data_IF_693375968759
#
_entry.id   IF_693375968759
#
_cell.length_a   1.000
_cell.length_b   1.000
_cell.length_c   1.000
_cell.angle_alpha   90.00
_cell.angle_beta   90.00
_cell.angle_gamma   90.00
#
_symmetry.space_group_name_H-M   'P 1'
#
loop_
_entity.id
_entity.type
_entity.pdbx_description
1 polymer ?
#
# COMPACT_ATOMS: atom_id res chain seq x y z
N UNK A 1 -9.34 16.69 16.24
CA UNK A 1 -9.04 15.81 15.01
C UNK A 1 -9.28 14.32 15.82
N UNK A 2 -9.81 13.65 14.87
CA UNK A 2 -10.11 11.78 14.87
C UNK A 2 -8.72 10.90 14.72
N UNK A 3 -8.03 11.04 16.10
CA UNK A 3 -6.81 10.11 15.56
C UNK A 3 -7.38 8.42 15.94
N UNK A 4 -7.72 7.53 15.71
CA UNK A 4 -7.70 6.21 15.78
C UNK A 4 -6.67 5.30 15.71
N UNK A 5 -6.33 3.93 15.68
CA UNK A 5 -5.51 3.01 16.09
C UNK A 5 -5.93 1.69 14.84
N UNK A 6 -5.12 1.98 14.34
CA UNK A 6 -4.78 0.79 12.91
C UNK A 6 -4.30 -0.30 13.71
N UNK A 7 -4.85 -1.46 13.68
CA UNK A 7 -3.80 -2.70 13.08
C UNK A 7 -3.19 -3.41 12.11
N UNK A 8 -1.91 -3.34 12.31
CA UNK A 8 -0.98 -4.18 11.48
C UNK A 8 -1.04 -5.36 11.52
N UNK A 9 -1.44 -6.23 11.10
CA UNK A 9 -1.45 -7.81 10.97
C UNK A 9 -0.22 -8.12 10.13
N UNK A 10 0.78 -9.36 10.85
CA UNK A 10 1.62 -9.82 9.91
C UNK A 10 0.75 -11.20 9.63
N UNK A 11 2.18 -12.00 8.98
CA UNK A 11 1.42 -13.00 8.50
C UNK A 11 1.48 -14.55 9.65
N UNK A 12 2.82 -14.05 10.63
CA UNK A 12 2.61 -14.73 11.56
C UNK A 12 1.91 -14.77 12.92
N UNK A 13 0.94 -13.82 12.62
CA UNK A 13 -0.35 -13.90 13.23
C UNK A 13 0.17 -12.69 14.45
N UNK A 14 1.61 -12.03 14.17
CA UNK A 14 1.68 -11.08 15.39
C UNK A 14 1.11 -9.44 15.02
N UNK A 15 0.57 -8.73 16.05
CA UNK A 15 -0.19 -7.65 15.66
C UNK A 15 0.96 -6.43 16.20
N UNK A 16 0.73 -5.23 15.65
CA UNK A 16 1.07 -4.21 15.87
C UNK A 16 0.25 -2.78 15.62
N UNK A 17 0.25 -1.72 16.13
CA UNK A 17 -0.50 -0.79 15.98
C UNK A 17 0.39 0.36 16.04
N UNK A 18 -0.43 0.99 14.94
CA UNK A 18 -0.44 3.07 14.03
C UNK A 18 -1.40 3.56 14.44
N UNK A 19 -1.12 5.01 15.36
CA UNK A 19 -2.08 5.88 14.80
C UNK A 19 -2.49 6.02 13.42
N UNK A 20 -3.73 6.21 13.71
CA UNK A 20 -4.30 6.43 11.83
C UNK A 20 -5.08 7.93 12.05
N UNK A 21 -4.87 8.78 11.14
CA UNK A 21 -5.47 9.89 10.76
C UNK A 21 -6.65 9.47 9.85
N UNK A 22 -8.20 9.72 9.84
CA UNK A 22 -8.90 9.76 9.29
C UNK A 22 -9.67 10.64 8.45
N UNK A 23 -8.66 12.00 8.97
CA UNK A 23 -8.79 13.44 8.30
C UNK A 23 -8.41 13.17 6.50
N UNK A 24 -6.52 12.67 6.82
CA UNK A 24 -6.12 12.38 5.45
C UNK A 24 -5.73 10.64 5.00
N UNK A 25 -6.53 9.91 6.05
CA UNK A 25 -6.98 8.22 5.87
C UNK A 25 -5.51 7.82 5.92
N UNK A 26 -4.68 8.17 6.85
CA UNK A 26 -3.35 7.82 6.75
C UNK A 26 -2.64 7.36 8.03
N UNK A 27 -1.58 6.42 8.36
CA UNK A 27 -1.05 6.14 9.37
C UNK A 27 0.05 6.77 10.09
N UNK A 28 -0.05 7.45 11.11
CA UNK A 28 1.46 7.72 11.15
C UNK A 28 2.79 6.59 11.46
N UNK A 29 4.17 7.00 10.94
CA UNK A 29 5.07 5.75 11.26
C UNK A 29 5.74 5.00 11.88
N UNK A 30 4.70 5.71 13.57
CA UNK A 30 5.29 4.83 15.12
C UNK A 30 4.30 3.64 15.13
N UNK A 31 5.18 3.03 15.12
CA UNK A 31 4.58 1.34 15.81
C UNK A 31 4.39 1.54 17.17
N UNK A 32 3.18 0.55 18.03
CA UNK A 32 3.13 0.25 18.88
C UNK A 32 2.82 -1.02 19.50
N UNK A 33 3.56 -1.86 20.45
CA UNK A 33 2.76 -3.26 20.99
C UNK A 33 1.84 -3.35 21.59
N UNK A 34 1.07 -2.23 21.71
CA UNK A 34 -0.46 -1.81 22.70
C UNK A 34 -1.01 -0.92 22.48
N UNK A 35 -2.44 -0.52 22.89
CA UNK A 35 -3.22 0.12 22.87
C UNK A 35 -3.92 0.04 24.03
N UNK A 36 -5.01 1.39 24.34
CA UNK A 36 -5.94 1.35 25.58
C UNK A 36 -6.89 1.72 24.68
N UNK A 37 -8.17 1.25 24.63
CA UNK A 37 -9.52 1.58 24.33
C UNK A 37 -10.65 2.27 25.75
N UNK A 38 -10.48 3.85 25.35
CA UNK A 38 -11.54 4.53 26.25
C UNK A 38 -12.36 5.14 25.73
N UNK A 39 -13.70 5.02 26.30
CA UNK A 39 -14.59 5.37 25.71
C UNK A 39 -15.03 5.34 23.84
N UNK A 40 -14.96 4.74 23.54
CA UNK A 40 -14.55 4.47 21.69
C UNK A 40 -13.90 4.44 20.95
N UNK A 41 -12.86 5.31 21.79
CA UNK A 41 -11.46 5.51 21.36
C UNK A 41 -10.13 4.45 21.83
N UNK A 42 -9.34 4.68 20.47
CA UNK A 42 -8.41 3.50 20.82
C UNK A 42 -6.84 4.79 20.73
N UNK A 43 -6.06 4.65 21.86
CA UNK A 43 -5.24 5.53 22.09
C UNK A 43 -3.94 4.42 22.46
N UNK A 44 -2.45 4.52 21.75
CA UNK A 44 -1.45 4.13 21.94
C UNK A 44 -0.95 3.70 23.43
N UNK A 45 -0.69 2.93 24.10
CA UNK A 45 0.11 2.63 25.44
C UNK A 45 1.37 2.52 25.55
N UNK A 46 2.40 2.84 25.98
CA UNK A 46 3.84 3.06 26.49
C UNK A 46 4.51 3.76 24.80
N UNK A 47 5.71 3.73 25.00
CA UNK A 47 6.51 4.57 23.53
C UNK A 47 6.36 3.90 22.41
N UNK A 48 6.55 4.01 21.76
CA UNK A 48 6.70 3.79 19.92
C UNK A 48 7.52 2.50 19.93
N UNK A 49 7.61 1.60 19.02
CA UNK A 49 8.62 0.90 18.87
C UNK A 49 10.25 1.36 18.30
N UNK A 50 11.28 1.22 17.96
CA UNK A 50 12.36 2.16 18.20
C UNK A 50 12.06 1.76 16.07
N UNK A 51 12.22 3.31 15.84
CA UNK A 51 12.51 2.95 14.19
C UNK A 51 14.25 3.35 13.47
N UNK A 52 14.21 2.54 12.96
CA UNK A 52 16.08 2.90 12.36
C UNK A 52 15.85 3.21 10.66
N UNK A 53 14.90 4.66 10.59
CA UNK A 53 14.74 5.31 8.93
C UNK A 53 16.37 5.37 8.41
N UNK A 54 17.84 5.60 9.03
CA UNK A 54 18.87 5.51 8.18
C UNK A 54 19.47 4.66 7.80
N UNK A 55 18.93 3.40 8.35
CA UNK A 55 19.21 1.81 7.84
C UNK A 55 18.80 1.74 6.71
N UNK A 56 19.57 0.78 5.63
CA UNK A 56 18.85 1.06 4.20
C UNK A 56 17.73 -0.27 4.38
N UNK A 57 17.05 -0.27 3.01
CA UNK A 57 15.78 -1.10 3.20
C UNK A 57 16.49 -2.60 3.16
N UNK A 58 15.63 -3.54 3.55
CA UNK A 58 16.26 -4.61 3.46
C UNK A 58 15.98 -5.13 2.13
N UNK A 59 16.66 -6.00 1.45
CA UNK A 59 16.71 -6.68 0.32
C UNK A 59 14.67 -6.93 0.05
N UNK A 60 14.52 -7.22 -1.35
CA UNK A 60 12.77 -7.13 -1.47
C UNK A 60 11.97 -8.41 -1.07
N UNK A 61 12.89 -9.77 -1.22
CA UNK A 61 12.64 -10.88 -0.81
C UNK A 61 12.68 -11.38 1.00
N UNK A 62 13.19 -9.94 1.43
CA UNK A 62 13.22 -9.91 3.33
C UNK A 62 11.97 -9.15 3.73
N UNK A 63 11.37 -8.15 2.75
CA UNK A 63 10.07 -7.36 3.31
C UNK A 63 8.92 -8.26 3.30
N UNK A 64 8.54 -8.00 4.74
CA UNK A 64 7.25 -8.59 5.12
C UNK A 64 5.72 -8.32 4.51
N UNK A 65 4.94 -9.08 3.98
CA UNK A 65 3.94 -8.33 3.48
C UNK A 65 2.90 -7.86 4.76
N UNK A 66 2.27 -7.18 5.22
CA UNK A 66 1.33 -6.78 6.02
C UNK A 66 -0.12 -6.37 5.99
N UNK A 67 -1.54 -6.84 6.95
CA UNK A 67 -2.41 -6.26 6.24
C UNK A 67 -2.55 -5.31 7.35
N UNK A 68 -3.33 -3.96 6.75
CA UNK A 68 -3.58 -2.95 7.81
C UNK A 68 -5.50 -3.02 8.03
N UNK A 69 -5.58 -2.63 8.94
CA UNK A 69 -7.40 -2.38 9.38
C UNK A 69 -7.44 -1.54 10.66
N UNK A 70 -7.37 0.00 10.04
CA UNK A 70 -8.07 1.00 10.76
C UNK A 70 -10.05 0.56 11.42
N UNK A 71 -9.73 0.78 13.09
CA UNK A 71 -11.09 1.04 13.18
C UNK A 71 -11.92 2.62 13.60
N UNK A 72 -12.68 2.94 13.30
CA UNK A 72 -13.97 2.18 12.64
C UNK A 72 -13.88 2.21 11.37
N UNK A 73 -13.34 2.25 10.33
CA UNK A 73 -13.39 2.70 9.24
C UNK A 73 -13.84 0.95 7.98
N UNK A 74 -14.09 0.32 9.04
CA UNK A 74 -13.99 -1.28 8.14
C UNK A 74 -13.41 -1.30 7.18
N UNK A 75 -12.28 -0.45 6.66
CA UNK A 75 -11.49 -0.58 5.32
C UNK A 75 -10.19 -1.53 6.19
N UNK A 76 -9.42 -2.40 4.46
CA UNK A 76 -8.21 -3.07 5.17
C UNK A 76 -7.69 -2.64 3.61
N UNK A 77 -6.37 -2.28 3.73
CA UNK A 77 -5.54 -2.88 2.54
C UNK A 77 -4.15 -3.38 3.30
N UNK A 78 -3.43 -3.67 2.07
CA UNK A 78 -2.43 -4.42 1.75
C UNK A 78 -1.26 -3.43 2.27
N UNK A 79 -0.06 -3.59 2.87
CA UNK A 79 1.22 -2.84 2.89
C UNK A 79 2.62 -3.30 3.22
N UNK A 80 3.41 -3.07 2.83
CA UNK A 80 5.23 -4.14 3.24
C UNK A 80 5.83 -3.42 4.60
N UNK A 81 6.46 -4.43 4.95
CA UNK A 81 7.02 -3.80 6.25
C UNK A 81 8.63 -3.70 6.20
N UNK A 82 8.75 -3.20 6.44
CA UNK A 82 10.94 -3.42 6.50
C UNK A 82 11.24 -3.95 8.08
N UNK A 83 12.18 -5.58 7.83
CA UNK A 83 12.61 -5.51 9.48
C UNK A 83 13.38 -4.70 9.56
N UNK A 84 14.75 -4.52 8.86
CA UNK A 84 15.95 -3.67 9.02
C UNK A 84 15.65 -2.31 9.65
N UNK A 85 14.44 -1.61 9.39
CA UNK A 85 14.47 -0.40 10.06
C UNK A 85 12.76 0.05 10.66
N UNK A 86 12.52 -1.02 11.42
CA UNK A 86 11.20 -1.50 11.87
C UNK A 86 9.81 -0.82 11.53
N UNK A 87 9.78 -0.48 10.15
CA UNK A 87 8.82 0.36 9.53
C UNK A 87 8.02 -0.42 8.61
N UNK A 88 6.51 0.24 8.46
CA UNK A 88 6.14 0.10 7.49
C UNK A 88 6.96 1.16 6.21
N UNK A 89 6.65 0.38 5.35
CA UNK A 89 7.01 1.20 3.65
C UNK A 89 6.04 1.66 3.18
N UNK A 90 4.99 1.25 3.02
CA UNK A 90 3.37 1.49 2.59
C UNK A 90 2.76 0.54 1.79
N UNK A 91 1.71 0.26 1.38
CA UNK A 91 0.70 2.00 1.37
C UNK A 91 0.64 2.42 2.68
N UNK A 92 0.82 3.39 2.91
CA UNK A 92 0.51 4.41 4.23
C UNK A 92 -1.52 4.84 4.58
N UNK A 93 -1.93 4.58 3.64
CA UNK A 93 -3.11 5.48 2.66
C UNK A 93 -4.05 3.96 2.69
N UNK A 94 -5.24 4.40 3.20
CA UNK A 94 -6.13 3.63 2.27
C UNK A 94 -6.73 3.45 1.36
N UNK A 95 -6.69 4.62 0.76
CA UNK A 95 -7.14 4.84 -0.94
C UNK A 95 -5.78 4.62 -1.33
N UNK A 96 -4.91 4.07 -1.41
CA UNK A 96 -3.84 4.09 -2.03
C UNK A 96 -4.08 3.18 -3.59
N UNK A 97 -4.68 2.49 -3.73
CA UNK A 97 -4.90 1.66 -4.77
C UNK A 97 -5.69 2.70 -5.67
N UNK A 98 -6.22 3.71 -5.21
CA UNK A 98 -6.53 4.48 -6.39
C UNK A 98 -5.80 5.43 -6.92
N UNK A 99 -4.01 6.16 -5.57
CA UNK A 99 -3.45 6.68 -5.92
C UNK A 99 -2.53 5.65 -7.27
N UNK A 100 -2.04 4.56 -7.07
CA UNK A 100 -1.32 3.96 -7.39
C UNK A 100 -2.10 3.63 -8.90
N UNK A 101 -3.23 3.72 -9.54
CA UNK A 101 -4.16 3.24 -10.44
C UNK A 101 -3.64 4.66 -11.01
N UNK A 102 -3.95 5.67 -10.08
CA UNK A 102 -4.41 7.04 -11.34
C UNK A 102 -2.70 7.50 -11.54
N UNK A 103 -1.72 7.39 -10.80
CA UNK A 103 -0.24 7.53 -11.51
C UNK A 103 0.17 6.73 -12.45
N UNK A 104 -0.01 5.26 -12.65
CA UNK A 104 0.65 4.54 -13.27
C UNK A 104 -0.41 3.70 -13.89
N UNK A 105 0.34 2.96 -15.44
CA UNK A 105 -0.69 1.96 -16.00
C UNK A 105 0.40 0.72 -15.54
N UNK A 106 -0.39 -0.23 -15.60
CA UNK A 106 0.24 -1.67 -15.05
C UNK A 106 -0.09 -2.55 -16.75
N UNK A 107 1.46 -3.28 -16.87
CA UNK A 107 1.65 -3.78 -18.55
C UNK A 107 2.48 -4.60 -17.81
N UNK A 108 2.68 -5.60 -19.09
CA UNK A 108 3.61 -7.12 -18.76
C UNK A 108 4.61 -6.76 -19.56
N UNK A 109 5.78 -7.07 -18.66
CA UNK A 109 7.17 -6.86 -19.52
C UNK A 109 7.32 -7.77 -20.53
N UNK A 110 8.34 -7.31 -21.25
CA UNK A 110 8.11 -8.31 -22.78
C UNK A 110 9.43 -9.30 -22.65
N UNK A 111 9.84 -9.01 -21.55
CA UNK A 111 11.29 -10.43 -21.56
C UNK A 111 10.97 -11.45 -20.52
N UNK A 112 10.26 -10.52 -19.38
CA UNK A 112 10.05 -11.51 -17.97
C UNK A 112 8.88 -11.93 -17.61
N UNK A 113 7.55 -11.33 -18.83
CA UNK A 113 5.79 -11.83 -18.51
C UNK A 113 5.52 -11.20 -17.39
N UNK A 114 6.34 -10.60 -16.31
CA UNK A 114 6.00 -10.55 -15.25
C UNK A 114 4.96 -8.86 -15.39
N UNK A 115 3.92 -8.45 -14.37
CA UNK A 115 3.43 -6.84 -14.14
C UNK A 115 3.93 -6.04 -13.96
N UNK A 116 4.24 -4.65 -14.84
CA UNK A 116 5.03 -3.62 -13.81
C UNK A 116 4.23 -2.80 -14.21
N UNK A 117 4.83 -1.82 -13.06
CA UNK A 117 4.23 -0.45 -12.97
C UNK A 117 4.98 0.33 -14.16
N UNK A 118 4.39 1.25 -14.78
CA UNK A 118 4.88 1.99 -16.00
C UNK A 118 4.14 3.51 -15.68
N UNK A 119 4.74 4.80 -16.18
CA UNK A 119 4.62 5.76 -15.87
C UNK A 119 4.91 6.69 -17.56
N UNK A 120 5.67 5.65 -18.37
CA UNK A 120 6.33 6.17 -19.46
C UNK A 120 6.54 5.05 -20.30
N UNK A 121 6.29 5.21 -21.57
CA UNK A 121 5.93 4.21 -23.14
C UNK A 121 7.25 3.31 -23.10
N UNK A 122 6.94 2.11 -22.94
CA UNK A 122 8.11 0.55 -23.21
C UNK A 122 9.04 0.32 -22.46
N UNK A 123 8.91 1.26 -20.76
CA UNK A 123 9.51 0.71 -19.38
C UNK A 123 8.26 0.58 -18.19
N UNK A 124 8.89 -0.17 -17.48
CA UNK A 124 8.17 -0.24 -15.97
C UNK A 124 9.30 0.74 -15.36
N UNK A 125 8.59 1.18 -13.63
CA UNK A 125 9.44 1.86 -13.05
C UNK A 125 10.69 0.82 -12.19
N UNK A 126 10.94 -0.14 -12.63
CA UNK A 126 11.90 -1.31 -12.25
C UNK A 126 12.97 -0.69 -13.19
N UNK A 127 12.88 -0.04 -14.36
CA UNK A 127 13.43 -0.06 -15.77
C UNK A 127 13.22 -0.81 -16.76
N UNK A 128 12.86 -2.18 -16.64
CA UNK A 128 12.24 -3.24 -17.57
C UNK A 128 11.49 -3.16 -18.57
N UNK A 129 12.09 -3.01 -19.82
CA UNK A 129 11.20 -2.90 -21.10
C UNK A 129 9.71 -3.76 -20.77
N UNK A 130 8.90 -3.10 -21.07
CA UNK A 130 7.62 -3.84 -21.38
C UNK A 130 6.70 -3.29 -22.40
N UNK A 131 5.64 -4.56 -22.37
CA UNK A 131 4.49 -3.69 -23.81
C UNK A 131 3.97 -2.56 -23.68
N UNK A 132 3.82 -2.02 -24.90
CA UNK A 132 2.63 -0.76 -25.00
C UNK A 132 1.08 -1.44 -24.82
N UNK A 133 0.89 -2.21 -24.38
CA UNK A 133 -0.63 -2.59 -24.29
C UNK A 133 -0.82 -2.47 -23.15
N UNK A 134 -1.24 -1.62 -22.48
CA UNK A 134 -1.85 -1.43 -20.40
C UNK A 134 -2.95 -2.72 -20.66
N UNK A 135 -2.77 -3.69 -19.28
CA UNK A 135 -3.80 -4.35 -18.93
C UNK A 135 -4.83 -3.63 -18.34
N UNK A 136 -6.09 -4.36 -17.91
CA UNK A 136 -6.85 -3.68 -17.39
C UNK A 136 -6.22 -3.42 -15.75
N UNK A 137 -6.36 -2.21 -15.32
CA UNK A 137 -5.80 -1.33 -14.22
C UNK A 137 -6.34 -0.35 -14.21
N UNK A 138 -7.55 0.06 -13.98
CA UNK A 138 -8.48 0.89 -14.00
C UNK A 138 -7.93 2.36 -13.22
N UNK A 139 -7.59 3.05 -13.08
CA UNK A 139 -8.17 4.19 -12.92
C UNK A 139 -9.10 5.11 -13.39
N UNK A 140 -10.68 5.90 -13.19
CA UNK A 140 -10.68 6.77 -14.51
C UNK A 140 -10.95 7.41 -12.98
N UNK A 141 -10.94 8.77 -13.08
CA UNK A 141 -11.71 9.85 -12.30
C UNK A 141 -13.07 10.07 -12.79
N UNK A 142 -14.02 8.77 -12.11
CA UNK A 142 -15.43 8.96 -12.60
C UNK A 142 -16.45 10.08 -11.67
N UNK A 143 -15.62 10.38 -11.38
CA UNK A 143 -16.54 12.12 -10.05
C UNK A 143 -17.38 13.09 -11.46
N UNK A 144 -17.64 12.77 -12.57
CA UNK A 144 -18.02 13.78 -13.34
C UNK A 144 -19.32 12.82 -14.51
N UNK A 145 -19.67 11.78 -14.57
CA UNK A 145 -20.60 11.27 -15.10
C UNK A 145 -21.90 10.46 -14.74
N UNK A 146 -23.17 10.92 -15.24
CA UNK A 146 -24.49 10.23 -14.56
C UNK A 146 -24.14 8.99 -14.70
N UNK A 147 -24.79 8.37 -13.81
CA UNK A 147 -24.50 6.52 -13.54
C UNK A 147 -25.38 6.15 -14.29
N UNK A 148 -26.35 6.56 -14.98
CA UNK A 148 -26.59 5.54 -15.91
C UNK A 148 -26.32 4.77 -17.06
N UNK A 149 -24.87 4.94 -16.78
CA UNK A 149 -24.19 4.24 -18.40
C UNK A 149 -22.84 3.98 -18.51
N UNK A 150 -22.45 3.80 -16.79
CA UNK A 150 -21.55 2.79 -16.84
C UNK A 150 -21.40 1.36 -17.10
N UNK A 151 -20.24 1.09 -17.82
CA UNK A 151 -20.23 -0.24 -17.93
C UNK A 151 -20.10 -0.99 -16.45
N UNK A 152 -20.34 -2.29 -16.37
CA UNK A 152 -19.78 -2.91 -15.06
C UNK A 152 -18.24 -2.82 -15.05
N UNK A 153 -17.78 -2.47 -13.83
CA UNK A 153 -16.39 -1.82 -13.39
C UNK A 153 -15.98 -2.92 -13.29
N UNK A 154 -14.38 -3.13 -13.57
CA UNK A 154 -13.61 -4.00 -12.75
C UNK A 154 -13.52 -3.98 -11.65
N UNK A 155 -13.35 -4.38 -10.76
CA UNK A 155 -12.98 -4.47 -9.51
C UNK A 155 -11.58 -4.06 -8.96
N UNK A 156 -11.57 -2.79 -7.89
CA UNK A 156 -10.62 -2.14 -7.39
C UNK A 156 -9.02 -3.27 -7.37
N UNK A 157 -8.39 -3.16 -7.30
CA UNK A 157 -6.73 -3.99 -7.08
C UNK A 157 -5.98 -3.29 -6.36
N UNK A 158 -5.89 -4.34 -5.21
CA UNK A 158 -4.42 -3.85 -4.42
C UNK A 158 -3.36 -4.76 -4.60
N UNK A 159 -2.69 -4.34 -5.72
CA UNK A 159 -1.46 -4.34 -5.88
C UNK A 159 -0.69 -5.25 -4.51
N UNK A 160 -0.68 -4.88 -3.58
CA UNK A 160 0.32 -5.06 -2.64
C UNK A 160 -0.36 -6.24 -2.15
N UNK A 161 -2.15 -7.08 -2.00
CA UNK A 161 -2.25 -8.08 -1.80
C UNK A 161 -1.45 -9.04 -2.51
N UNK A 162 -0.73 -8.75 -3.69
CA UNK A 162 -0.44 -9.87 -4.80
C UNK A 162 1.15 -9.91 -4.77
N UNK A 163 1.61 -9.25 -2.94
CA UNK A 163 3.08 -9.24 -3.10
C UNK A 163 4.10 -10.47 -3.44
N UNK A 164 3.12 -11.44 -3.00
CA UNK A 164 4.17 -13.33 -2.90
C UNK A 164 3.99 -13.18 -4.36
N UNK A 165 2.95 -12.60 -4.95
CA UNK A 165 2.69 -12.99 -6.77
C UNK A 165 4.25 -12.64 -7.32
N UNK A 166 4.69 -14.04 -8.19
CA UNK A 166 5.80 -14.17 -8.81
C UNK A 166 5.46 -13.32 -10.54
N UNK A 167 4.49 -12.98 -10.34
CA UNK A 167 3.63 -11.99 -11.70
C UNK A 167 3.83 -10.92 -11.30
N UNK A 168 4.07 -10.12 -10.67
CA UNK A 168 3.89 -8.58 -9.90
C UNK A 168 5.48 -8.23 -10.04
N UNK A 169 5.52 -7.18 -10.56
CA UNK A 169 7.31 -6.99 -10.37
C UNK A 169 7.60 -5.98 -8.57
N UNK A 170 7.82 -6.66 -7.56
CA UNK A 170 8.08 -6.00 -6.07
C UNK A 170 8.71 -4.93 -6.50
N UNK A 171 10.04 -4.40 -7.37
CA UNK A 171 10.86 -3.70 -7.19
C UNK A 171 9.65 -2.24 -7.75
N UNK A 172 8.63 -2.65 -8.98
CA UNK A 172 7.54 -1.63 -9.06
C UNK A 172 6.82 -0.94 -7.72
N UNK A 173 6.87 -1.90 -7.57
CA UNK A 173 5.65 -1.63 -6.19
C UNK A 173 6.06 -0.40 -5.02
N UNK A 174 7.48 -0.73 -4.50
CA UNK A 174 8.15 -0.13 -4.23
C UNK A 174 8.73 1.11 -4.61
N UNK A 175 8.94 1.44 -5.79
CA UNK A 175 9.39 3.00 -6.49
C UNK A 175 8.17 3.61 -6.43
N UNK A 176 6.75 3.03 -6.64
CA UNK A 176 5.74 3.75 -6.90
C UNK A 176 5.25 4.36 -5.27
N UNK A 177 5.79 3.73 -3.95
CA UNK A 177 5.51 4.19 -2.69
C UNK A 177 6.58 5.96 -3.20
N UNK A 178 7.63 5.76 -3.33
CA UNK A 178 8.45 7.07 -3.01
C UNK A 178 8.38 8.25 -4.08
N UNK A 179 7.28 7.74 -4.96
CA UNK A 179 6.55 9.18 -5.83
C UNK A 179 5.67 9.71 -5.06
N UNK A 180 5.68 10.05 -3.69
CA UNK A 180 4.34 10.57 -3.00
C UNK A 180 4.65 11.86 -2.29
N UNK A 181 5.85 12.00 -2.74
CA UNK A 181 6.49 13.24 -2.26
C UNK A 181 6.30 14.54 -3.18
#
# INVERSE_FOLDING_TARGET
MGTWMATIRFPDGTERYARYSTVVAALASDLYQAFHVEHHRAEPTGEPLPTFPERPHAPIDELIPVVISPAPDDCRWHAVYCPRQQRVLGPVVSYHFRNLQGHNELTRGSVDGRRHLSQVHGRGLCGAPVLDTPLPYRNLCSFWGPAEERPEEPPDQDLFAEWDSPDICRECLLRALDQRE
#
